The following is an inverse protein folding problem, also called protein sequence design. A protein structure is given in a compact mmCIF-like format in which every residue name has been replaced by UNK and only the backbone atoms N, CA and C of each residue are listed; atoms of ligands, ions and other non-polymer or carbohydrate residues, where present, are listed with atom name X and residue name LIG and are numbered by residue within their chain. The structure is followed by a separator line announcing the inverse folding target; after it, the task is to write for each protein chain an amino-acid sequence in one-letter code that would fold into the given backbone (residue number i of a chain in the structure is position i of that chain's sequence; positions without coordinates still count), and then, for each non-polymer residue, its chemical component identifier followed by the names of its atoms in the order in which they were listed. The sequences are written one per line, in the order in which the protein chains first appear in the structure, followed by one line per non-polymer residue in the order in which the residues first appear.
data_IF_945759033402
#
_entry.id   IF_945759033402
#
_cell.length_a   1.000
_cell.length_b   1.000
_cell.length_c   1.000
_cell.angle_alpha   90.00
_cell.angle_beta   90.00
_cell.angle_gamma   90.00
#
_symmetry.space_group_name_H-M   'P 1'
#
loop_
_entity.id
_entity.type
_entity.pdbx_description
1 polymer ?
#
# COMPACT_ATOMS: atom_id res chain seq x y z
N UNK A 1 12.52 13.74 -6.38
CA UNK A 1 12.12 13.41 -4.81
C UNK A 1 12.82 12.18 -4.37
N UNK A 2 13.83 12.46 -2.92
CA UNK A 2 14.43 11.52 -2.30
C UNK A 2 14.34 10.09 -1.97
N UNK A 3 14.76 9.54 -2.08
CA UNK A 3 14.05 7.90 -1.12
C UNK A 3 14.29 8.03 0.31
N UNK A 4 13.00 7.74 1.12
CA UNK A 4 12.58 8.47 2.74
C UNK A 4 12.14 6.41 3.02
N UNK A 5 12.54 5.89 3.93
CA UNK A 5 12.75 4.81 4.20
C UNK A 5 12.29 5.27 6.07
N UNK A 6 11.30 4.64 6.85
CA UNK A 6 11.26 4.41 8.06
C UNK A 6 12.41 3.10 8.96
N UNK A 7 12.49 2.95 10.09
CA UNK A 7 13.44 2.27 10.53
C UNK A 7 13.05 0.89 10.73
N UNK A 8 11.92 0.46 10.43
CA UNK A 8 11.04 -0.59 10.35
C UNK A 8 11.35 -1.07 8.97
N UNK A 9 11.19 -0.49 8.03
CA UNK A 9 12.00 -1.03 6.80
C UNK A 9 13.31 -1.40 6.69
N UNK A 10 14.37 -0.92 7.20
CA UNK A 10 15.45 -1.57 7.11
C UNK A 10 15.64 -2.51 8.21
N UNK A 11 14.64 -2.51 9.36
CA UNK A 11 15.39 -3.60 10.23
C UNK A 11 14.47 -4.65 9.77
N UNK A 12 13.26 -4.72 8.98
CA UNK A 12 12.64 -5.56 8.35
C UNK A 12 14.02 -6.10 7.00
N UNK A 13 14.08 -5.82 6.23
CA UNK A 13 15.11 -6.18 5.32
C UNK A 13 16.39 -6.34 5.61
N UNK A 14 17.29 -6.03 6.68
CA UNK A 14 17.61 -6.89 7.21
C UNK A 14 17.84 -8.55 8.23
N UNK A 15 16.58 -8.20 8.55
CA UNK A 15 16.24 -9.45 9.17
C UNK A 15 15.29 -10.92 8.92
N UNK A 16 15.50 -10.24 7.51
CA UNK A 16 14.67 -11.31 6.48
C UNK A 16 15.64 -11.64 5.27
N UNK A 17 16.66 -10.59 4.88
CA UNK A 17 17.67 -10.32 3.91
C UNK A 17 17.28 -10.34 2.59
N UNK A 18 16.40 -9.57 2.52
CA UNK A 18 15.90 -8.88 1.43
C UNK A 18 16.20 -7.61 1.11
N UNK A 19 16.11 -7.15 -0.41
CA UNK A 19 16.59 -5.83 -0.73
C UNK A 19 15.76 -4.66 -0.10
N UNK A 20 16.05 -3.70 0.01
CA UNK A 20 14.98 -2.56 0.20
C UNK A 20 13.93 -1.37 -1.47
N UNK A 21 13.25 -1.60 -1.03
CA UNK A 21 12.05 -1.32 -2.39
C UNK A 21 12.50 -0.10 -2.97
N UNK A 22 12.74 -0.27 -4.51
CA UNK A 22 13.47 0.33 -5.53
C UNK A 22 12.75 1.28 -6.32
N UNK A 23 11.82 0.84 -6.73
CA UNK A 23 10.60 1.83 -7.25
C UNK A 23 9.57 2.65 -7.03
N UNK A 24 9.64 3.38 -5.38
CA UNK A 24 8.60 4.16 -4.58
C UNK A 24 9.00 5.76 -5.09
N UNK A 25 8.17 6.55 -5.63
CA UNK A 25 8.17 7.77 -5.86
C UNK A 25 7.92 8.06 -3.97
N UNK A 26 7.16 7.41 -3.63
CA UNK A 26 6.61 7.63 -2.04
C UNK A 26 7.82 7.14 -1.37
N UNK A 27 7.75 8.17 0.37
CA UNK A 27 8.13 7.50 1.31
C UNK A 27 7.44 6.08 1.95
N UNK A 28 7.88 5.42 2.30
CA UNK A 28 7.93 4.02 3.03
C UNK A 28 7.98 3.83 4.24
N UNK A 29 6.84 3.73 4.99
CA UNK A 29 7.45 3.78 6.59
C UNK A 29 7.80 2.37 7.36
N UNK A 30 7.01 0.86 6.41
CA UNK A 30 7.06 -0.39 7.31
C UNK A 30 6.97 -0.73 6.22
N UNK A 31 6.79 -2.52 5.91
CA UNK A 31 6.47 -3.22 4.52
C UNK A 31 5.62 -4.36 4.94
N UNK A 32 4.47 -4.00 6.14
CA UNK A 32 3.50 -4.62 6.26
C UNK A 32 2.40 -4.67 5.70
N UNK A 33 2.72 -3.97 4.00
CA UNK A 33 1.75 -4.47 2.98
C UNK A 33 2.42 -4.89 1.82
N UNK A 34 3.12 -4.90 1.91
CA UNK A 34 4.23 -5.50 0.94
C UNK A 34 3.44 -6.62 0.20
N UNK A 35 4.28 -6.40 -0.94
CA UNK A 35 2.74 -7.64 -2.00
C UNK A 35 1.72 -7.70 -2.07
N UNK A 36 1.28 -6.71 -1.27
CA UNK A 36 -0.51 -6.75 -1.15
C UNK A 36 -0.81 -5.26 -2.33
N UNK A 37 -1.55 -5.96 -2.79
CA UNK A 37 -2.34 -4.55 -4.43
C UNK A 37 -4.20 -4.59 -3.76
N UNK A 38 -4.85 -3.58 -3.79
CA UNK A 38 -5.74 -3.11 -3.37
C UNK A 38 -6.48 -2.34 -3.96
N UNK A 39 -8.02 -3.13 -4.47
CA UNK A 39 -8.84 -1.98 -4.94
C UNK A 39 -9.91 -1.49 -4.00
N UNK A 40 -10.40 -0.07 -4.41
CA UNK A 40 -11.20 0.44 -3.22
C UNK A 40 -13.06 0.57 -3.70
N UNK A 41 -13.53 -0.25 -3.18
CA UNK A 41 -15.04 0.52 -3.51
C UNK A 41 -16.09 0.79 -2.75
N UNK A 42 -17.19 1.92 -2.90
CA UNK A 42 -17.99 2.74 -2.20
C UNK A 42 -17.54 3.07 -1.07
N UNK A 43 -16.56 3.51 -1.00
CA UNK A 43 -15.95 4.78 0.44
C UNK A 43 -16.36 6.49 -0.22
N UNK A 44 -16.40 7.27 1.19
CA UNK A 44 -16.07 8.53 0.72
C UNK A 44 -14.38 8.54 0.34
N UNK A 45 -14.63 9.89 -0.19
CA UNK A 45 -12.98 10.46 -0.99
C UNK A 45 -11.88 10.22 0.04
N UNK A 46 -12.76 11.12 1.26
CA UNK A 46 -11.71 11.57 2.28
C UNK A 46 -10.92 10.37 3.08
N UNK A 47 -11.86 9.18 3.51
CA UNK A 47 -10.85 7.74 3.53
C UNK A 47 -10.69 6.81 2.49
N UNK A 48 -11.11 7.34 1.50
CA UNK A 48 -10.28 6.64 0.46
C UNK A 48 -8.48 7.59 0.04
N UNK A 49 -8.25 8.73 0.25
CA UNK A 49 -7.26 9.18 0.63
C UNK A 49 -6.69 8.87 1.67
N UNK A 50 -7.05 8.45 2.79
CA UNK A 50 -6.38 7.72 3.71
C UNK A 50 -5.35 7.20 3.54
N UNK A 51 -6.43 6.07 3.04
CA UNK A 51 -6.20 4.68 2.73
C UNK A 51 -5.22 4.44 2.25
N UNK A 52 -5.05 5.32 0.87
CA UNK A 52 -4.37 5.40 0.09
C UNK A 52 -3.06 6.00 0.52
N UNK A 53 -2.41 6.97 1.35
CA UNK A 53 -1.73 7.62 2.12
C UNK A 53 -0.81 6.11 2.66
N UNK A 54 -1.76 5.28 3.58
CA UNK A 54 -1.26 4.65 4.59
C UNK A 54 -0.91 3.26 3.33
N UNK A 55 -1.56 2.80 2.67
CA UNK A 55 -0.91 2.00 2.39
C UNK A 55 0.29 1.75 1.37
N UNK A 56 0.40 2.97 0.61
CA UNK A 56 1.74 3.42 -0.07
C UNK A 56 3.03 3.31 1.00
N UNK A 57 2.66 4.29 2.60
CA UNK A 57 3.15 4.11 3.20
C UNK A 57 3.96 2.66 3.78
N UNK A 58 2.83 1.77 3.53
CA UNK A 58 3.28 0.41 4.01
C UNK A 58 3.62 -0.31 3.33
N UNK A 59 4.29 0.04 1.73
CA UNK A 59 4.17 -0.74 1.06
C UNK A 59 3.68 -1.24 0.18
N UNK A 60 2.12 -0.93 0.20
CA UNK A 60 1.64 -1.62 -0.60
C UNK A 60 1.19 -0.99 -2.26
N UNK A 61 0.31 -1.72 -2.89
CA UNK A 61 -0.25 -0.76 -4.45
C UNK A 61 -1.66 -0.74 -4.52
N UNK A 62 -2.03 0.24 -5.29
CA UNK A 62 -3.65 0.60 -5.32
C UNK A 62 -3.64 0.10 -6.97
N UNK A 63 -4.98 -0.09 -7.31
CA UNK A 63 -5.41 -0.28 -8.84
C UNK A 63 -6.66 0.41 -8.61
N UNK A 64 -7.48 1.12 -9.80
CA UNK A 64 -8.47 1.78 -9.34
C UNK A 64 -9.86 0.96 -9.76
N UNK A 65 -8.94 -0.59 -10.56
CA UNK A 65 -9.99 -1.35 -11.24
C UNK A 65 -9.91 -2.33 -10.42
N UNK A 66 -10.72 -3.68 -10.17
CA UNK A 66 -10.53 -5.03 -9.91
C UNK A 66 -10.01 -5.40 -10.97
N UNK A 67 -9.06 -6.03 -10.91
CA UNK A 67 -8.17 -6.64 -11.73
C UNK A 67 -7.90 -7.95 -11.19
N UNK A 68 -7.29 -8.41 -11.96
CA UNK A 68 -7.00 -10.37 -11.47
C UNK A 68 -5.93 -10.27 -10.47
N UNK A 69 -4.65 -9.28 -10.23
CA UNK A 69 -4.10 -9.25 -9.22
C UNK A 69 -4.44 -8.44 -8.44
N UNK A 70 -5.38 -7.89 -8.20
CA UNK A 70 -5.77 -7.00 -6.67
C UNK A 70 -5.81 -8.61 -5.44
N UNK A 71 -5.21 -7.89 -4.61
CA UNK A 71 -4.97 -9.43 -3.41
C UNK A 71 -6.12 -8.83 -2.34
N UNK A 72 -6.65 -7.98 -2.45
CA UNK A 72 -7.72 -7.38 -0.94
C UNK A 72 -8.55 -6.13 -1.91
N UNK A 73 -9.89 -6.17 -1.28
CA UNK A 73 -10.72 -5.84 -2.16
C UNK A 73 -11.49 -4.62 -0.72
N UNK A 74 -11.18 -3.30 -0.61
CA UNK A 74 -11.85 -2.71 0.34
C UNK A 74 -13.04 -1.65 0.51
N UNK A 75 -14.00 -2.50 0.74
CA UNK A 75 -15.20 -1.81 0.83
C UNK A 75 -16.33 -1.36 1.91
N UNK A 76 -16.30 -0.05 1.57
CA UNK A 76 -17.22 1.20 2.38
C UNK A 76 -18.63 0.72 3.23
N UNK A 77 -19.29 -0.06 2.01
CA UNK A 77 -20.88 -0.69 1.72
C UNK A 77 -20.48 -1.96 1.01
N UNK A 78 -21.76 -2.70 1.65
CA UNK A 78 -22.35 -3.90 0.33
C UNK A 78 -22.97 -3.58 -0.72
N UNK A 79 -22.92 -3.97 -2.05
CA UNK A 79 -23.50 -3.35 -3.45
C UNK A 79 -23.09 -2.18 -3.48
N UNK A 80 -22.50 -2.39 -5.02
CA UNK A 80 -21.55 -1.35 -5.67
C UNK A 80 -22.62 -0.65 -6.39
N UNK A 81 -22.95 0.87 -5.66
CA UNK A 81 -23.58 1.71 -6.45
C UNK A 81 -23.24 2.21 -7.86
#
# INVERSE_FOLDING_TARGET
GYRIYGPRCILNNLQHGIDLPKCNKQPIYNLAMKDVKICCTSLDGKVRDEITDKVYLMAGKIDRNLTGDVTHLIAGEVGSN
#
